data_IF_743912067609
#
_entry.id   IF_743912067609
#
_cell.length_a   1.000
_cell.length_b   1.000
_cell.length_c   1.000
_cell.angle_alpha   90.00
_cell.angle_beta   90.00
_cell.angle_gamma   90.00
#
_symmetry.space_group_name_H-M   'P 1'
#
loop_
_entity.id
_entity.type
_entity.pdbx_description
1 polymer ?
#
# COMPACT_ATOMS: atom_id res chain seq x y z
N UNK A 1 17.93 -72.33 -14.99
CA UNK A 1 18.48 -71.31 -15.60
C UNK A 1 17.88 -70.76 -16.09
N UNK A 2 16.94 -70.96 -16.73
CA UNK A 2 15.63 -69.91 -17.50
C UNK A 2 15.60 -68.81 -16.48
N UNK A 3 14.84 -68.87 -15.55
CA UNK A 3 14.52 -68.00 -14.20
C UNK A 3 14.97 -67.08 -13.75
N UNK A 4 16.46 -67.53 -13.78
CA UNK A 4 17.45 -66.34 -13.06
C UNK A 4 17.58 -65.41 -14.55
N UNK A 5 17.37 -65.94 -15.97
CA UNK A 5 17.82 -64.85 -17.09
C UNK A 5 16.74 -64.38 -16.74
N UNK A 6 15.08 -64.21 -16.69
CA UNK A 6 13.98 -64.00 -16.69
C UNK A 6 14.26 -62.45 -15.67
N UNK A 7 14.66 -63.01 -14.50
CA UNK A 7 14.59 -62.06 -13.10
C UNK A 7 16.18 -61.16 -13.96
N UNK A 8 17.03 -61.47 -14.29
CA UNK A 8 17.94 -60.96 -14.64
C UNK A 8 17.64 -59.57 -16.17
N UNK A 9 16.58 -59.92 -16.62
CA UNK A 9 16.00 -59.41 -17.69
C UNK A 9 14.74 -58.35 -17.26
N UNK A 10 14.35 -58.36 -16.21
CA UNK A 10 13.53 -57.63 -15.60
C UNK A 10 13.96 -56.56 -14.73
N UNK A 11 14.79 -57.22 -14.50
CA UNK A 11 16.28 -55.86 -13.70
C UNK A 11 16.77 -54.88 -14.48
N UNK A 12 17.32 -55.64 -15.67
CA UNK A 12 17.55 -54.74 -16.58
C UNK A 12 16.56 -53.83 -17.24
N UNK A 13 15.47 -53.66 -17.10
CA UNK A 13 14.20 -53.11 -18.03
C UNK A 13 13.98 -52.21 -16.72
N UNK A 14 13.72 -52.47 -15.34
CA UNK A 14 13.27 -51.47 -14.27
C UNK A 14 14.31 -50.25 -14.43
N UNK A 15 15.89 -51.10 -14.41
CA UNK A 15 17.35 -49.93 -14.06
C UNK A 15 16.56 -49.61 -15.53
N UNK A 16 16.59 -49.53 -16.77
CA UNK A 16 16.55 -48.73 -17.91
C UNK A 16 15.44 -47.47 -17.68
N UNK A 17 14.08 -47.87 -17.20
CA UNK A 17 13.36 -47.21 -16.77
C UNK A 17 13.75 -46.17 -16.04
N UNK A 18 14.54 -46.51 -14.94
CA UNK A 18 14.81 -45.70 -14.00
C UNK A 18 16.04 -44.46 -14.36
N UNK A 19 16.80 -45.17 -15.23
CA UNK A 19 17.73 -44.16 -15.94
C UNK A 19 17.29 -43.09 -16.74
N UNK A 20 16.21 -43.58 -17.60
CA UNK A 20 15.32 -42.75 -18.06
C UNK A 20 14.89 -41.32 -17.36
N UNK A 21 14.23 -41.52 -16.23
CA UNK A 21 13.60 -40.37 -15.46
C UNK A 21 14.98 -39.93 -14.91
N UNK A 22 15.47 -40.50 -14.58
CA UNK A 22 17.09 -39.26 -13.94
C UNK A 22 17.38 -38.93 -14.88
N UNK A 23 17.85 -39.31 -16.22
CA UNK A 23 17.96 -38.56 -17.43
C UNK A 23 17.31 -37.84 -17.78
N UNK A 24 15.88 -37.55 -17.99
CA UNK A 24 15.18 -36.40 -17.74
C UNK A 24 15.21 -35.61 -16.30
N UNK A 25 15.25 -35.93 -15.75
CA UNK A 25 15.34 -35.13 -14.40
C UNK A 25 17.05 -34.45 -14.53
N UNK A 26 17.72 -34.61 -15.33
CA UNK A 26 19.36 -33.61 -15.20
C UNK A 26 19.08 -32.98 -16.36
N UNK A 27 18.33 -33.43 -17.46
CA UNK A 27 17.68 -32.56 -18.53
C UNK A 27 17.22 -31.35 -18.41
N UNK A 28 16.33 -31.04 -17.44
CA UNK A 28 15.36 -30.42 -16.76
C UNK A 28 15.82 -29.85 -15.70
N UNK A 29 16.77 -29.90 -15.26
CA UNK A 29 17.49 -29.13 -13.59
C UNK A 29 17.59 -27.85 -13.76
N UNK A 30 17.83 -27.26 -15.34
CA UNK A 30 17.34 -25.50 -15.33
C UNK A 30 16.36 -25.52 -15.31
N UNK A 31 15.24 -25.58 -15.88
CA UNK A 31 13.80 -25.29 -16.29
C UNK A 31 12.95 -25.27 -15.20
N UNK A 32 12.70 -23.37 -15.33
CA UNK A 32 11.63 -23.27 -14.24
C UNK A 32 10.54 -23.59 -14.21
N UNK A 33 9.98 -23.91 -12.69
CA UNK A 33 8.71 -24.96 -12.30
C UNK A 33 8.99 -26.57 -12.80
N UNK A 34 10.14 -27.03 -13.23
CA UNK A 34 9.88 -28.38 -13.62
C UNK A 34 10.51 -29.24 -12.02
N UNK A 35 9.24 -30.07 -12.09
CA UNK A 35 9.21 -31.13 -11.32
C UNK A 35 9.85 -32.03 -11.13
N UNK A 36 10.95 -33.07 -10.07
CA UNK A 36 11.31 -34.10 -10.19
C UNK A 36 10.48 -35.40 -10.17
N UNK A 37 10.60 -36.35 -11.45
CA UNK A 37 10.18 -37.81 -10.87
C UNK A 37 11.13 -38.70 -9.99
N UNK A 38 10.60 -39.85 -9.26
CA UNK A 38 10.81 -40.81 -8.91
C UNK A 38 10.16 -42.02 -9.14
N UNK A 39 11.23 -42.95 -9.64
CA UNK A 39 10.64 -44.62 -9.86
C UNK A 39 10.34 -45.33 -8.60
N UNK A 40 9.52 -46.03 -8.49
CA UNK A 40 9.25 -46.86 -7.46
C UNK A 40 8.96 -48.59 -8.05
N UNK A 41 9.98 -49.16 -6.88
CA UNK A 41 9.97 -50.34 -7.61
C UNK A 41 9.35 -51.23 -6.77
N UNK A 42 8.36 -52.19 -7.37
CA UNK A 42 7.82 -53.50 -6.96
C UNK A 42 8.65 -55.10 -6.89
N UNK A 43 8.75 -55.97 -6.00
CA UNK A 43 8.77 -57.50 -6.64
C UNK A 43 7.44 -58.17 -6.98
N UNK A 44 7.82 -58.97 -8.37
CA UNK A 44 7.29 -59.71 -8.96
C UNK A 44 6.63 -60.93 -8.06
N UNK A 45 6.45 -61.75 -8.50
CA UNK A 45 6.21 -62.87 -7.26
C UNK A 45 7.26 -64.24 -6.79
N UNK A 46 6.79 -65.07 -6.05
CA UNK A 46 7.42 -65.71 -5.32
C UNK A 46 6.97 -66.95 -5.99
N UNK A 47 8.28 -67.59 -6.13
CA UNK A 47 7.94 -69.42 -6.35
C UNK A 47 8.10 -70.24 -5.29
N UNK A 48 7.35 -70.62 -4.18
CA UNK A 48 7.63 -71.96 -3.26
C UNK A 48 8.09 -73.30 -3.61
N UNK A 49 9.76 -73.12 -3.73
CA UNK A 49 10.15 -74.25 -3.74
C UNK A 49 9.71 -75.69 -2.39
N UNK A 50 9.75 -74.93 -1.48
CA UNK A 50 9.23 -75.94 -0.10
C UNK A 50 8.49 -75.27 0.51
N UNK A 51 7.76 -76.03 1.32
CA UNK A 51 6.55 -75.31 1.75
C UNK A 51 6.76 -75.71 3.28
N UNK A 52 6.70 -74.26 4.13
CA UNK A 52 6.60 -74.54 5.61
C UNK A 52 6.03 -75.87 6.33
N UNK A 53 7.20 -76.37 7.37
CA UNK A 53 6.21 -77.29 8.62
C UNK A 53 7.07 -76.70 9.79
N UNK A 54 5.51 -77.04 10.84
CA UNK A 54 5.81 -76.75 11.97
C UNK A 54 6.33 -77.96 12.65
N UNK A 55 7.06 -77.65 13.79
CA UNK A 55 7.57 -78.38 14.64
C UNK A 55 6.51 -79.57 14.96
N UNK A 56 7.34 -80.70 14.78
CA UNK A 56 6.56 -82.52 14.79
C UNK A 56 7.15 -83.03 16.97
N UNK A 57 6.51 -82.92 17.60
CA UNK A 57 6.75 -83.00 18.81
C UNK A 57 6.96 -85.11 18.80
N UNK A 58 6.58 -84.93 17.58
CA UNK A 58 6.86 -87.06 17.87
C UNK A 58 7.53 -87.34 16.92
N UNK A 59 8.68 -87.23 16.51
CA UNK A 59 9.47 -87.09 15.77
C UNK A 59 10.54 -86.13 16.22
N UNK A 60 10.63 -85.61 17.10
CA UNK A 60 11.33 -84.59 17.34
C UNK A 60 11.95 -83.40 16.41
N UNK A 61 11.17 -83.19 15.24
CA UNK A 61 11.73 -82.46 13.98
C UNK A 61 11.49 -80.97 14.25
N UNK A 62 12.43 -79.92 14.07
CA UNK A 62 11.87 -78.63 13.97
C UNK A 62 10.98 -78.18 13.08
N UNK A 63 10.48 -76.76 13.47
CA UNK A 63 9.87 -76.18 12.54
C UNK A 63 11.06 -76.08 11.24
N UNK A 64 10.39 -75.87 9.82
CA UNK A 64 11.35 -75.10 8.80
C UNK A 64 10.19 -74.08 8.26
N UNK A 65 10.94 -73.12 8.15
CA UNK A 65 10.28 -71.88 6.85
C UNK A 65 10.49 -72.31 5.81
N UNK A 66 9.33 -71.72 4.82
CA UNK A 66 9.36 -71.51 2.98
C UNK A 66 10.69 -71.21 2.54
N UNK A 67 10.85 -71.90 1.60
CA UNK A 67 11.49 -71.43 0.52
C UNK A 67 11.65 -71.06 -0.31
N UNK A 68 11.57 -69.68 -0.77
CA UNK A 68 10.75 -69.13 -1.76
C UNK A 68 12.09 -68.54 -2.90
N UNK A 69 11.96 -68.79 -3.98
CA UNK A 69 12.77 -67.85 -4.84
C UNK A 69 12.42 -66.39 -5.76
N UNK A 70 12.40 -65.97 -5.33
CA UNK A 70 11.88 -64.04 -5.97
C UNK A 70 11.86 -64.50 -7.77
N UNK A 71 11.05 -63.77 -8.59
CA UNK A 71 11.17 -63.97 -10.22
C UNK A 71 11.65 -62.54 -10.58
N UNK A 72 11.63 -61.87 -10.34
CA UNK A 72 12.18 -60.25 -10.67
C UNK A 72 11.61 -58.91 -10.32
N UNK A 73 11.92 -58.11 -10.73
CA UNK A 73 11.26 -56.96 -9.98
C UNK A 73 10.45 -56.54 -11.48
N UNK A 74 9.26 -55.25 -11.14
CA UNK A 74 8.51 -54.19 -11.84
C UNK A 74 8.36 -53.01 -11.47
N UNK A 75 8.36 -51.92 -12.46
CA UNK A 75 7.90 -50.51 -12.08
C UNK A 75 6.59 -50.73 -10.93
N UNK A 76 6.74 -50.10 -10.13
CA UNK A 76 5.20 -49.97 -9.40
C UNK A 76 4.58 -48.68 -9.87
N UNK A 77 4.65 -47.74 -9.38
CA UNK A 77 5.03 -46.29 -10.08
C UNK A 77 6.32 -45.25 -10.34
N UNK A 78 5.56 -44.25 -10.99
CA UNK A 78 6.27 -43.08 -11.54
C UNK A 78 5.53 -42.08 -11.36
N UNK A 79 6.31 -41.58 -10.08
CA UNK A 79 5.61 -40.27 -8.95
C UNK A 79 6.10 -38.84 -9.32
N UNK A 80 5.25 -37.78 -9.81
CA UNK A 80 6.06 -36.87 -9.73
C UNK A 80 6.54 -35.71 -8.30
N UNK A 81 7.66 -35.06 -7.79
CA UNK A 81 7.84 -34.80 -6.56
C UNK A 81 7.16 -33.08 -6.43
N UNK A 82 5.96 -33.22 -6.29
CA UNK A 82 5.09 -32.20 -5.99
C UNK A 82 5.18 -31.47 -4.58
N UNK A 83 5.89 -31.38 -3.70
CA UNK A 83 6.50 -30.51 -2.29
C UNK A 83 7.15 -30.16 -2.85
N UNK A 84 7.58 -28.72 -2.22
CA UNK A 84 8.80 -28.32 -2.15
C UNK A 84 9.18 -27.27 -2.84
N UNK A 85 9.80 -25.69 -2.99
CA UNK A 85 9.87 -24.44 -3.77
C UNK A 85 10.98 -24.67 -5.05
N UNK A 86 11.71 -25.66 -4.94
CA UNK A 86 12.51 -26.20 -6.24
C UNK A 86 13.68 -25.24 -6.00
N UNK A 87 14.92 -25.28 -6.90
CA UNK A 87 16.14 -24.18 -6.60
C UNK A 87 15.46 -22.62 -7.43
N UNK A 88 16.17 -21.57 -6.66
CA UNK A 88 15.44 -20.14 -6.77
C UNK A 88 16.87 -20.19 -8.19
N UNK A 89 16.36 -19.22 -9.12
CA UNK A 89 17.03 -18.55 -10.34
C UNK A 89 16.92 -16.83 -10.19
N UNK A 90 18.02 -16.36 -10.13
CA UNK A 90 17.81 -15.03 -10.11
C UNK A 90 17.74 -14.57 -11.81
N UNK A 91 16.92 -13.90 -12.09
CA UNK A 91 16.60 -13.39 -13.84
C UNK A 91 17.12 -11.65 -13.63
N UNK A 92 17.30 -11.03 -12.70
CA UNK A 92 17.32 -9.36 -12.64
C UNK A 92 15.99 -8.65 -13.81
N UNK A 93 14.63 -9.74 -13.83
CA UNK A 93 13.34 -9.05 -13.97
C UNK A 93 12.48 -8.94 -12.92
N UNK A 94 11.87 -7.47 -13.17
CA UNK A 94 10.65 -7.51 -12.39
C UNK A 94 9.58 -8.13 -12.17
N UNK A 95 9.40 -9.06 -13.37
CA UNK A 95 7.90 -9.59 -13.16
C UNK A 95 8.20 -10.93 -13.14
N UNK A 96 9.94 -11.58 -12.67
CA UNK A 96 9.96 -12.99 -12.89
C UNK A 96 9.75 -13.09 -10.88
N UNK A 97 8.60 -13.81 -10.54
CA UNK A 97 8.14 -14.17 -9.55
C UNK A 97 8.18 -15.71 -8.90
N UNK A 98 8.75 -15.88 -7.32
CA UNK A 98 9.12 -16.51 -7.21
C UNK A 98 7.72 -16.99 -5.77
N UNK A 99 7.06 -18.34 -5.93
CA UNK A 99 6.67 -18.77 -4.60
C UNK A 99 7.55 -19.43 -3.71
N UNK A 100 7.60 -18.75 -2.66
CA UNK A 100 8.27 -19.88 -1.69
C UNK A 100 7.30 -20.25 -0.85
N UNK A 101 7.20 -21.70 -0.86
CA UNK A 101 5.78 -22.53 -0.47
C UNK A 101 5.47 -23.91 -1.24
N UNK A 102 4.12 -24.12 -0.70
CA UNK A 102 3.57 -25.55 -1.89
C UNK A 102 2.27 -24.38 -2.40
N UNK A 103 2.09 -23.06 -2.52
CA UNK A 103 1.28 -22.34 -3.25
C UNK A 103 1.74 -22.65 -4.98
N UNK A 104 0.78 -22.34 -5.84
CA UNK A 104 0.92 -22.26 -7.09
C UNK A 104 0.40 -21.47 -7.94
N UNK A 105 0.75 -20.78 -8.42
CA UNK A 105 -0.08 -19.88 -10.00
C UNK A 105 -1.14 -20.27 -10.25
N UNK A 106 -2.42 -19.66 -10.58
CA UNK A 106 -3.59 -19.98 -11.20
C UNK A 106 -3.28 -19.57 -12.51
N UNK A 107 -3.28 -20.09 -13.39
CA UNK A 107 -3.02 -19.51 -15.17
C UNK A 107 -4.68 -20.26 -16.04
N UNK A 108 -5.24 -19.62 -16.69
CA UNK A 108 -6.00 -20.10 -18.19
C UNK A 108 -5.43 -20.01 -19.41
N UNK A 109 -5.42 -20.86 -20.07
CA UNK A 109 -5.57 -21.39 -21.45
C UNK A 109 -6.07 -21.49 -21.79
N UNK A 110 -6.72 -21.77 -23.21
CA UNK A 110 -8.02 -21.50 -24.00
C UNK A 110 -9.25 -22.43 -23.53
N UNK A 111 -9.61 -21.33 -22.78
CA UNK A 111 -10.90 -21.76 -21.11
C UNK A 111 -10.65 -22.64 -19.91
N UNK A 112 -9.24 -23.13 -19.85
CA UNK A 112 -8.85 -24.00 -18.79
C UNK A 112 -8.38 -23.70 -17.95
N UNK A 113 -8.50 -23.62 -16.51
CA UNK A 113 -7.71 -23.45 -15.50
C UNK A 113 -6.22 -24.47 -14.96
N UNK A 114 -5.38 -24.28 -15.06
CA UNK A 114 -4.17 -24.84 -15.27
C UNK A 114 -3.38 -24.24 -13.52
N UNK A 115 -2.54 -24.83 -13.38
CA UNK A 115 -1.51 -24.52 -11.88
C UNK A 115 -0.03 -24.84 -12.29
N UNK A 116 0.74 -23.57 -12.31
CA UNK A 116 2.31 -23.66 -12.79
C UNK A 116 2.69 -22.92 -11.60
N UNK A 117 4.38 -23.48 -11.24
CA UNK A 117 5.09 -22.84 -10.20
C UNK A 117 6.25 -21.46 -11.08
N UNK A 118 5.70 -22.01 -12.54
CA UNK A 118 6.66 -20.84 -13.75
C UNK A 118 5.86 -19.76 -13.72
N UNK A 119 6.87 -18.52 -12.54
CA UNK A 119 6.46 -17.25 -12.26
C UNK A 119 7.31 -16.83 -13.52
N UNK A 120 7.74 -17.04 -14.44
CA UNK A 120 8.05 -15.76 -15.73
C UNK A 120 6.65 -15.15 -16.37
N UNK A 121 6.51 -13.92 -15.96
CA UNK A 121 5.05 -13.11 -16.42
C UNK A 121 5.62 -12.02 -17.19
N UNK A 122 4.61 -11.61 -17.63
CA UNK A 122 4.70 -9.94 -18.18
C UNK A 122 3.53 -9.55 -18.78
N UNK A 123 3.22 -8.28 -19.23
CA UNK A 123 2.36 -7.82 -19.23
C UNK A 123 2.15 -7.25 -20.74
N UNK A 124 0.92 -7.54 -21.21
CA UNK A 124 0.29 -7.26 -22.60
C UNK A 124 0.23 -5.82 -22.56
N UNK A 125 -0.32 -5.55 -24.13
CA UNK A 125 -0.80 -4.04 -24.28
C UNK A 125 -1.90 -3.62 -23.95
N UNK A 126 -2.85 -4.47 -23.45
CA UNK A 126 -4.05 -4.57 -22.59
C UNK A 126 -3.91 -4.70 -21.03
N UNK A 127 -2.55 -4.35 -20.68
CA UNK A 127 -2.50 -4.23 -19.20
C UNK A 127 -2.46 -5.73 -18.89
N UNK A 128 -2.70 -6.68 -19.32
CA UNK A 128 -3.30 -7.89 -18.64
C UNK A 128 -1.78 -8.68 -18.03
N UNK A 129 -1.66 -9.40 -17.15
CA UNK A 129 -0.38 -10.42 -16.67
C UNK A 129 -0.55 -11.74 -17.37
N UNK A 130 0.15 -11.76 -18.30
CA UNK A 130 0.58 -13.63 -18.34
C UNK A 130 1.83 -14.07 -18.40
N UNK A 131 1.69 -15.43 -18.64
CA UNK A 131 2.83 -16.19 -18.64
C UNK A 131 3.68 -16.48 -19.95
N UNK A 132 4.70 -15.47 -19.75
CA UNK A 132 5.86 -15.50 -21.20
C UNK A 132 5.97 -17.15 -21.66
N UNK A 133 5.89 -18.09 -21.04
CA UNK A 133 6.18 -19.68 -21.83
C UNK A 133 4.89 -19.88 -22.81
N UNK A 134 4.03 -19.98 -22.43
CA UNK A 134 2.82 -20.23 -23.01
C UNK A 134 1.64 -19.46 -22.97
N UNK A 135 1.68 -18.17 -23.26
CA UNK A 135 0.63 -16.85 -23.33
C UNK A 135 -0.52 -16.98 -22.71
N UNK A 136 -0.65 -17.87 -21.06
CA UNK A 136 -1.44 -17.95 -20.19
C UNK A 136 -1.70 -16.81 -19.53
N UNK A 137 -3.39 -16.17 -19.39
CA UNK A 137 -3.41 -15.24 -18.69
C UNK A 137 -2.73 -15.86 -16.91
N UNK A 138 -2.96 -14.98 -16.13
CA UNK A 138 -2.58 -15.52 -14.42
C UNK A 138 -3.96 -14.93 -14.59
N UNK A 139 -4.44 -15.94 -13.34
CA UNK A 139 -5.89 -15.49 -12.82
C UNK A 139 -5.47 -14.65 -11.38
N UNK A 140 -6.39 -13.84 -10.47
CA UNK A 140 -5.89 -14.19 -9.16
C UNK A 140 -7.74 -12.71 -8.92
N UNK A 141 -7.40 -12.73 -7.57
CA UNK A 141 -8.48 -11.94 -7.06
C UNK A 141 -8.36 -10.43 -7.40
N UNK A 142 -9.89 -9.78 -7.86
CA UNK A 142 -9.66 -8.41 -7.55
C UNK A 142 -10.36 -7.69 -5.97
N UNK A 143 -10.13 -6.58 -6.27
CA UNK A 143 -10.59 -5.70 -4.94
C UNK A 143 -11.80 -5.04 -5.23
N UNK A 144 -12.48 -4.97 -4.10
CA UNK A 144 -13.72 -4.05 -4.40
C UNK A 144 -13.40 -2.87 -3.95
N UNK A 145 -14.68 -2.20 -4.22
CA UNK A 145 -14.96 -0.57 -4.00
C UNK A 145 -14.26 0.30 -2.77
N UNK A 146 -13.88 -1.16 -1.60
CA UNK A 146 -14.07 -0.47 0.00
C UNK A 146 -12.33 -0.79 -0.11
N UNK A 147 -11.79 -1.28 -1.14
CA UNK A 147 -10.22 -2.00 -1.32
C UNK A 147 -9.98 -3.39 -0.45
N UNK A 148 -11.39 -4.10 -0.13
CA UNK A 148 -11.11 -5.27 0.15
C UNK A 148 -10.97 -6.61 -0.85
N UNK A 149 -10.14 -7.48 -0.98
CA UNK A 149 -9.82 -8.73 -1.72
C UNK A 149 -10.97 -9.53 -1.94
N UNK A 150 -11.51 -9.51 -2.78
CA UNK A 150 -13.15 -10.51 -3.57
C UNK A 150 -12.49 -11.79 -3.49
N UNK A 151 -12.83 -13.05 -2.35
CA UNK A 151 -12.33 -13.82 -3.04
C UNK A 151 -13.73 -14.88 -3.48
N UNK A 152 -14.26 -14.81 -3.88
CA UNK A 152 -15.32 -15.03 -4.90
C UNK A 152 -15.09 -15.49 -5.71
N UNK A 153 -14.91 -15.19 -6.84
CA UNK A 153 -13.95 -15.61 -8.39
C UNK A 153 -12.31 -15.39 -8.42
N UNK A 154 -12.14 -16.19 -9.29
CA UNK A 154 -10.79 -16.12 -9.59
C UNK A 154 -10.93 -15.17 -11.16
N UNK A 155 -10.25 -13.72 -11.41
CA UNK A 155 -10.77 -13.60 -12.87
C UNK A 155 -9.37 -12.90 -13.46
N UNK A 156 -8.74 -13.06 -14.80
CA UNK A 156 -7.54 -12.37 -15.49
C UNK A 156 -6.88 -10.87 -14.56
N UNK A 157 -6.12 -11.23 -14.15
CA UNK A 157 -5.19 -9.47 -13.34
C UNK A 157 -4.92 -8.97 -14.78
N UNK A 158 -5.92 -7.83 -14.57
CA UNK A 158 -5.45 -6.51 -15.60
C UNK A 158 -4.38 -5.87 -14.29
N UNK A 159 -3.36 -5.48 -14.31
CA UNK A 159 -2.59 -4.28 -13.47
C UNK A 159 -2.48 -2.99 -14.46
N UNK A 160 -2.49 -3.45 -15.28
CA UNK A 160 -2.65 -1.21 -15.84
C UNK A 160 -3.99 -1.59 -16.87
N UNK A 161 -4.73 -1.45 -16.01
CA UNK A 161 -6.53 -0.92 -16.27
C UNK A 161 -6.57 0.61 -16.78
N UNK A 162 -7.63 1.53 -17.11
CA UNK A 162 -7.61 2.38 -17.20
C UNK A 162 -7.76 3.08 -15.85
N UNK A 163 -8.84 2.14 -14.87
CA UNK A 163 -8.68 2.41 -13.45
C UNK A 163 -7.61 2.31 -12.58
N UNK A 164 -7.24 1.26 -12.91
CA UNK A 164 -5.20 1.23 -12.44
C UNK A 164 -4.25 2.12 -12.51
N UNK A 165 -4.73 2.82 -13.30
CA UNK A 165 -3.41 3.97 -14.04
C UNK A 165 -3.87 4.83 -13.44
N UNK A 166 -4.92 5.76 -13.28
CA UNK A 166 -5.38 6.80 -12.20
C UNK A 166 -6.13 6.54 -10.80
N UNK A 167 -5.34 6.77 -9.59
CA UNK A 167 -5.74 7.17 -8.58
C UNK A 167 -7.37 8.15 -8.41
N UNK A 168 -8.06 7.98 -7.99
CA UNK A 168 -9.43 8.99 -7.54
C UNK A 168 -8.80 10.28 -6.57
N UNK A 169 -8.08 11.37 -7.34
CA UNK A 169 -8.04 12.63 -5.95
C UNK A 169 -9.19 12.29 -4.49
N UNK A 170 -8.51 12.46 -3.64
CA UNK A 170 -8.69 12.07 -2.05
C UNK A 170 -8.67 13.45 -1.91
N UNK A 171 -9.62 14.46 -1.30
CA UNK A 171 -9.57 15.73 -0.33
C UNK A 171 -8.86 15.91 0.57
N UNK A 172 -8.25 16.40 1.51
CA UNK A 172 -7.84 16.29 2.85
C UNK A 172 -8.98 16.88 3.61
N UNK A 173 -9.17 16.44 4.45
CA UNK A 173 -10.09 15.74 5.77
C UNK A 173 -9.71 16.25 6.94
N UNK A 174 -8.49 16.11 7.71
CA UNK A 174 -7.40 16.10 8.58
C UNK A 174 -6.14 16.63 8.53
N UNK A 175 -5.73 17.91 9.11
CA UNK A 175 -4.22 18.21 9.69
C UNK A 175 -4.00 18.10 11.00
N UNK A 176 -2.91 17.90 11.87
CA UNK A 176 -2.87 17.67 12.86
C UNK A 176 -1.37 18.77 13.12
N UNK A 177 -1.43 19.85 13.24
CA UNK A 177 -0.36 20.51 14.06
C UNK A 177 0.70 19.74 14.96
N UNK A 178 1.75 19.64 15.21
CA UNK A 178 2.98 19.40 15.97
C UNK A 178 3.92 20.32 16.48
N UNK A 179 4.20 20.61 17.81
CA UNK A 179 5.39 21.35 17.73
C UNK A 179 5.36 22.53 19.19
N UNK A 180 6.25 23.43 18.97
CA UNK A 180 6.28 24.30 20.42
C UNK A 180 6.16 25.87 20.00
N UNK A 181 5.06 26.39 20.17
CA UNK A 181 4.77 27.59 20.48
C UNK A 181 5.72 28.18 21.49
N UNK A 182 6.88 29.37 21.28
CA UNK A 182 7.63 29.98 22.17
C UNK A 182 7.50 30.90 22.89
N UNK A 183 6.29 31.19 23.74
CA UNK A 183 5.90 32.37 24.88
C UNK A 183 6.85 33.57 24.72
N UNK A 184 8.34 33.42 24.68
CA UNK A 184 8.77 34.01 24.55
C UNK A 184 9.58 34.84 22.74
N UNK A 185 8.94 33.80 21.87
CA UNK A 185 9.13 34.34 20.69
C UNK A 185 8.44 35.60 20.31
N UNK A 186 9.57 36.52 19.70
CA UNK A 186 8.73 38.29 19.53
C UNK A 186 7.88 38.44 18.63
N UNK A 187 7.62 37.03 17.21
CA UNK A 187 6.75 36.81 16.15
C UNK A 187 5.19 36.82 16.88
N UNK A 188 5.41 35.79 18.09
CA UNK A 188 4.08 35.59 18.91
C UNK A 188 3.55 36.62 19.97
N UNK A 189 4.45 37.77 19.97
CA UNK A 189 3.94 38.79 20.79
C UNK A 189 2.82 39.41 20.60
N UNK A 190 1.80 39.81 21.75
CA UNK A 190 0.74 40.72 21.30
C UNK A 190 1.38 41.94 20.45
N UNK A 191 0.49 42.07 19.66
CA UNK A 191 0.49 43.36 18.70
C UNK A 191 -0.84 43.61 17.74
N UNK A 192 -1.09 44.78 18.05
CA UNK A 192 -2.61 45.26 17.32
C UNK A 192 -2.41 45.05 15.71
N UNK A 193 -1.50 44.84 15.37
CA UNK A 193 -1.02 45.95 13.70
C UNK A 193 0.07 44.31 13.75
N UNK A 194 0.35 43.54 14.54
CA UNK A 194 1.35 42.23 14.27
C UNK A 194 0.70 40.80 13.14
N UNK A 195 1.80 40.44 12.43
CA UNK A 195 1.30 39.65 11.80
C UNK A 195 1.18 37.83 12.19
N UNK A 196 1.53 37.91 13.59
CA UNK A 196 1.63 36.93 14.20
C UNK A 196 2.91 36.16 13.64
N UNK A 197 3.24 34.35 14.26
CA UNK A 197 3.80 33.39 13.74
C UNK A 197 3.30 33.02 12.95
N UNK A 198 3.63 32.69 11.88
CA UNK A 198 3.10 32.30 10.43
C UNK A 198 3.04 30.81 10.63
N UNK A 199 1.89 29.83 9.89
CA UNK A 199 2.05 28.65 10.12
C UNK A 199 1.23 28.05 8.85
N UNK A 200 2.00 27.61 7.60
CA UNK A 200 1.48 27.17 6.25
C UNK A 200 0.79 25.46 6.50
N UNK A 201 -0.75 25.47 6.26
CA UNK A 201 -1.39 24.31 6.71
C UNK A 201 -1.41 23.78 4.67
N UNK A 202 -1.13 22.99 4.29
CA UNK A 202 -1.03 22.66 2.95
C UNK A 202 -2.07 21.38 2.94
N UNK A 203 -2.96 21.32 2.13
CA UNK A 203 -4.08 20.58 2.00
C UNK A 203 -4.88 20.40 0.39
N UNK A 204 -5.00 19.12 -0.33
CA UNK A 204 -5.63 18.93 -1.20
C UNK A 204 -7.63 19.14 -1.22
N UNK A 205 -7.97 19.55 -2.64
CA UNK A 205 -9.29 19.76 -2.65
C UNK A 205 -9.91 18.25 -3.37
N UNK A 206 -11.22 17.87 -3.70
CA UNK A 206 -11.92 16.83 -4.67
C UNK A 206 -11.16 16.70 -5.45
N UNK A 207 -10.46 17.12 -6.41
CA UNK A 207 -9.97 17.27 -7.71
C UNK A 207 -8.45 16.86 -7.79
N UNK A 208 -8.18 17.48 -6.71
CA UNK A 208 -6.22 16.99 -6.17
C UNK A 208 -5.74 18.27 -6.31
N UNK A 209 -5.89 19.61 -6.19
CA UNK A 209 -5.56 20.91 -6.14
C UNK A 209 -4.80 20.92 -5.04
N UNK A 210 -3.65 21.39 -5.15
CA UNK A 210 -2.64 21.39 -3.75
C UNK A 210 -3.23 23.10 -3.54
N UNK A 211 -3.67 23.17 -2.13
CA UNK A 211 -3.97 24.54 -1.76
C UNK A 211 -2.99 25.21 -0.28
N UNK A 212 -2.75 26.14 -0.20
CA UNK A 212 -1.81 26.15 1.06
C UNK A 212 -2.80 27.38 1.80
N UNK A 213 -2.89 26.76 3.07
CA UNK A 213 -3.49 27.64 4.20
C UNK A 213 -2.79 28.88 5.11
N UNK A 214 -2.75 30.13 5.21
CA UNK A 214 -1.65 30.66 5.93
C UNK A 214 -2.15 30.89 6.76
N UNK A 215 -1.93 30.48 8.74
CA UNK A 215 -2.45 30.63 9.31
C UNK A 215 -1.33 31.50 10.09
N UNK A 216 -2.11 32.72 11.30
CA UNK A 216 -0.87 33.45 11.89
C UNK A 216 -1.39 32.91 13.53
N UNK A 217 -0.63 32.55 14.72
CA UNK A 217 -0.54 32.80 16.14
C UNK A 217 -0.45 33.74 16.60
N UNK A 218 -0.78 34.70 17.52
CA UNK A 218 -0.32 35.63 18.47
C UNK A 218 -0.90 35.35 19.71
N UNK A 219 -0.40 36.87 20.45
CA UNK A 219 -1.00 36.16 22.45
C UNK A 219 -2.12 36.98 21.78
N UNK A 220 -3.19 36.64 22.43
CA UNK A 220 -4.44 37.57 22.85
C UNK A 220 -4.71 38.38 23.60
N UNK A 221 -3.85 38.40 24.47
CA UNK A 221 -3.91 40.11 25.09
C UNK A 221 -1.83 40.11 25.33
N UNK A 222 -1.63 41.25 26.25
CA UNK A 222 -0.73 41.61 26.59
C UNK A 222 0.04 40.99 28.05
N UNK A 223 -0.94 40.74 28.74
CA UNK A 223 -1.31 40.27 30.07
C UNK A 223 -1.26 38.78 30.48
N UNK A 224 -1.51 37.50 29.08
CA UNK A 224 -1.84 36.99 30.09
C UNK A 224 -0.72 35.86 29.19
N UNK A 225 -0.12 35.01 29.47
CA UNK A 225 0.77 34.43 28.73
C UNK A 225 0.52 33.36 27.83
N UNK A 226 -0.62 32.07 28.24
CA UNK A 226 -1.45 31.33 28.11
C UNK A 226 -2.59 31.59 27.03
N UNK A 227 -3.08 32.17 26.51
CA UNK A 227 -3.99 32.50 25.35
C UNK A 227 -3.07 32.85 24.46
N UNK A 228 -3.53 32.25 23.20
CA UNK A 228 -3.56 33.13 22.07
C UNK A 228 -4.67 32.70 21.17
N UNK A 229 -4.64 34.16 20.12
CA UNK A 229 -5.33 33.91 19.02
C UNK A 229 -4.90 33.62 17.96
N UNK A 230 -5.79 32.41 17.20
CA UNK A 230 -5.30 31.65 16.04
C UNK A 230 -6.51 32.69 14.85
N UNK A 231 -5.46 32.56 13.69
CA UNK A 231 -6.69 33.40 12.45
C UNK A 231 -5.73 33.20 11.51
N UNK A 232 -6.74 33.15 10.02
CA UNK A 232 -6.34 32.82 8.69
C UNK A 232 -5.82 34.52 7.86
N UNK A 233 -4.37 34.36 7.65
CA UNK A 233 -3.97 35.64 6.82
C UNK A 233 -3.88 35.26 5.20
N UNK A 234 -4.21 34.21 4.41
CA UNK A 234 -4.20 33.81 3.61
C UNK A 234 -4.55 32.82 3.01
N UNK A 235 -4.58 32.10 1.82
CA UNK A 235 -4.71 31.20 1.38
C UNK A 235 -4.82 30.99 -0.12
N UNK A 236 -3.59 30.27 -0.73
CA UNK A 236 -2.13 29.80 -1.85
C UNK A 236 -3.05 28.74 -2.45
N UNK A 237 -2.91 28.64 -3.79
CA UNK A 237 -2.62 28.22 -4.65
C UNK A 237 -1.20 27.33 -4.95
N UNK A 238 -1.49 26.61 -5.80
CA UNK A 238 0.26 25.32 -6.06
C UNK A 238 0.89 26.38 -6.72
N UNK A 239 0.69 27.37 -7.28
CA UNK A 239 1.84 28.23 -8.09
C UNK A 239 1.63 29.71 -7.17
N UNK A 240 1.34 29.94 -5.78
CA UNK A 240 1.68 30.96 -4.82
C UNK A 240 0.65 31.84 -4.88
N UNK A 241 -0.52 32.06 -5.76
CA UNK A 241 -1.37 32.79 -5.78
C UNK A 241 -2.06 33.14 -4.85
N UNK A 242 -2.73 34.12 -4.23
CA UNK A 242 -3.96 34.55 -3.40
C UNK A 242 -4.99 33.84 -4.02
N UNK A 243 -6.50 32.51 -3.46
CA UNK A 243 -7.47 32.73 -4.13
C UNK A 243 -8.20 33.76 -3.84
N UNK A 244 -8.12 34.60 -2.52
CA UNK A 244 -8.95 35.49 -2.09
C UNK A 244 -8.76 36.75 -2.72
N UNK A 245 -7.85 36.93 -3.60
CA UNK A 245 -7.66 38.49 -4.06
C UNK A 245 -7.36 38.24 -5.77
N UNK A 246 -8.17 39.10 -6.32
CA UNK A 246 -7.87 39.16 -7.84
C UNK A 246 -7.31 40.48 -8.53
N UNK A 247 -6.43 39.65 -9.03
CA UNK A 247 -5.39 41.27 -9.72
C UNK A 247 -6.00 41.58 -11.11
N UNK A 248 -6.46 43.08 -11.22
CA UNK A 248 -6.56 43.80 -12.56
C UNK A 248 -5.85 45.22 -12.39
N UNK A 249 -5.65 45.24 -14.06
CA UNK A 249 -5.00 46.31 -14.07
C UNK A 249 -5.79 47.44 -14.57
N UNK A 250 -5.68 48.37 -13.56
CA UNK A 250 -6.32 49.67 -13.81
C UNK A 250 -5.81 50.65 -15.34
N UNK A 251 -6.35 51.69 -15.86
CA UNK A 251 -6.62 52.32 -16.67
C UNK A 251 -5.40 53.34 -17.07
N UNK A 252 -4.18 53.30 -15.96
CA UNK A 252 -3.19 53.84 -15.92
C UNK A 252 -2.14 52.61 -16.05
N UNK A 253 -2.14 51.41 -15.99
CA UNK A 253 -1.29 50.53 -16.35
C UNK A 253 -0.88 49.96 -15.05
N UNK A 254 -1.20 50.51 -13.44
CA UNK A 254 -0.94 49.74 -12.28
C UNK A 254 -1.53 48.39 -11.89
N UNK A 255 -0.89 47.81 -11.31
CA UNK A 255 -1.99 46.44 -10.80
C UNK A 255 -2.64 46.61 -9.70
N UNK A 256 -3.80 46.95 -9.22
CA UNK A 256 -4.86 47.12 -8.16
C UNK A 256 -5.42 45.44 -7.93
N UNK A 257 -5.77 45.62 -6.51
CA UNK A 257 -5.92 43.90 -6.03
C UNK A 257 -8.00 44.33 -5.81
N UNK A 258 -8.71 43.73 -6.24
CA UNK A 258 -10.05 43.39 -5.53
C UNK A 258 -10.18 41.72 -4.84
N UNK A 259 -11.49 41.92 -3.63
CA UNK A 259 -12.19 40.52 -3.25
C UNK A 259 -12.22 39.91 -4.15
N UNK A 260 -12.23 38.42 -4.04
CA UNK A 260 -13.17 37.29 -5.21
C UNK A 260 -13.96 37.35 -4.31
N UNK A 261 -14.96 36.73 -4.69
CA UNK A 261 -16.54 36.18 -4.23
C UNK A 261 -16.16 34.92 -3.20
N UNK A 262 -15.22 34.41 -2.82
CA UNK A 262 -14.93 33.34 -1.70
C UNK A 262 -15.36 33.81 -0.57
N UNK A 263 -16.10 32.37 0.17
CA UNK A 263 -16.58 32.44 1.23
C UNK A 263 -15.65 31.16 1.83
N UNK A 264 -14.68 32.08 3.60
CA UNK A 264 -14.17 31.56 4.10
C UNK A 264 -14.52 31.09 5.24
N UNK A 265 -14.96 30.27 6.11
CA UNK A 265 -15.21 29.95 7.18
C UNK A 265 -14.04 29.29 7.98
N UNK A 266 -13.83 29.88 8.99
CA UNK A 266 -12.89 29.23 10.26
C UNK A 266 -13.40 29.36 11.59
N UNK A 267 -13.11 28.33 11.90
CA UNK A 267 -13.35 28.01 13.85
C UNK A 267 -14.72 28.56 14.20
N UNK A 268 -15.85 28.21 13.55
CA UNK A 268 -17.30 27.60 13.52
C UNK A 268 -17.91 29.77 12.97
N UNK A 269 -17.09 30.31 13.07
CA UNK A 269 -17.43 31.92 11.87
C UNK A 269 -17.78 31.02 10.53
N UNK A 270 -19.31 31.81 10.44
CA UNK A 270 -19.40 31.96 8.48
C UNK A 270 -20.05 33.16 8.46
N UNK A 271 -19.53 33.62 7.28
CA UNK A 271 -18.69 33.28 6.25
C UNK A 271 -17.65 34.63 7.42
N UNK A 272 -16.35 34.66 7.36
CA UNK A 272 -15.60 35.45 7.82
C UNK A 272 -15.10 36.29 6.81
N UNK A 273 -15.13 37.94 7.03
CA UNK A 273 -15.79 38.85 6.44
C UNK A 273 -13.98 39.33 6.48
N UNK A 274 -13.62 39.70 4.75
CA UNK A 274 -12.28 40.20 4.69
C UNK A 274 -12.28 40.94 3.92
N UNK A 275 -11.43 42.06 3.58
CA UNK A 275 -11.14 43.30 2.88
C UNK A 275 -9.67 43.21 2.39
N UNK A 276 -9.85 43.71 0.61
CA UNK A 276 -8.05 43.13 0.16
C UNK A 276 -8.36 44.80 -0.45
N UNK A 277 -6.94 45.33 0.23
CA UNK A 277 -6.74 46.58 -0.21
C UNK A 277 -5.91 47.01 -1.38
N UNK A 278 -5.75 48.33 -2.11
CA UNK A 278 -5.66 47.80 -3.30
C UNK A 278 -4.21 47.74 -3.76
N UNK A 279 -3.66 47.62 -2.76
CA UNK A 279 -1.97 46.93 -2.48
C UNK A 279 -1.71 45.49 -2.47
N UNK A 280 -2.79 45.27 -2.17
CA UNK A 280 -2.75 43.94 -2.63
C UNK A 280 -2.42 42.71 -0.82
N UNK A 281 -2.70 44.07 0.13
CA UNK A 281 -2.56 43.48 1.31
C UNK A 281 -4.10 42.33 2.13
N UNK A 282 -4.48 41.41 2.88
CA UNK A 282 -5.91 40.89 2.65
C UNK A 282 -5.65 41.06 4.18
N UNK A 283 -7.06 41.73 4.50
CA UNK A 283 -6.85 42.08 6.38
C UNK A 283 -8.22 41.39 6.30
N UNK A 284 -8.32 40.46 7.16
CA UNK A 284 -9.65 39.52 7.75
C UNK A 284 -9.77 40.37 8.73
N UNK A 285 -11.71 40.18 9.37
CA UNK A 285 -12.00 40.37 10.65
C UNK A 285 -11.42 39.34 11.67
N UNK A 286 -11.09 40.02 12.57
CA UNK A 286 -10.35 38.98 13.90
C UNK A 286 -11.64 37.38 14.06
N UNK A 287 -10.75 36.61 13.59
CA UNK A 287 -11.00 35.79 13.89
C UNK A 287 -10.76 34.89 15.77
N UNK A 288 -11.92 34.82 16.28
CA UNK A 288 -12.31 35.04 17.69
C UNK A 288 -11.72 33.56 18.83
N UNK A 289 -11.11 32.33 17.29
CA UNK A 289 -10.53 31.27 18.15
C UNK A 289 -9.27 31.61 18.47
N UNK A 290 -9.55 30.93 20.03
CA UNK A 290 -8.82 31.18 21.18
C UNK A 290 -8.05 29.78 21.70
N UNK A 291 -6.81 29.84 21.25
CA UNK A 291 -6.13 28.79 21.67
C UNK A 291 -5.37 28.73 22.98
N UNK A 292 -5.51 27.89 23.89
CA UNK A 292 -5.34 27.98 25.34
C UNK A 292 -4.58 26.98 25.91
N UNK A 293 -3.36 27.01 26.58
CA UNK A 293 -2.72 26.09 26.99
C UNK A 293 -2.36 26.28 29.06
N UNK A 294 -1.44 25.16 29.41
CA UNK A 294 -1.84 25.03 30.84
C UNK A 294 -0.64 26.07 31.36
N UNK A 295 -0.76 26.90 31.74
CA UNK A 295 0.51 27.74 32.05
C UNK A 295 1.27 27.26 33.24
N UNK A 296 0.84 26.52 33.95
CA UNK A 296 1.84 25.51 34.60
C UNK A 296 2.92 24.59 33.87
N UNK A 297 2.02 23.78 33.11
CA UNK A 297 2.35 22.56 32.23
C UNK A 297 3.30 22.44 30.94
N UNK A 298 2.20 24.15 30.18
CA UNK A 298 2.57 24.32 28.69
C UNK A 298 1.72 23.44 27.73
N UNK A 299 1.31 22.52 27.79
CA UNK A 299 0.42 21.53 27.62
C UNK A 299 -0.93 21.71 26.92
N UNK A 300 -1.51 21.51 25.71
CA UNK A 300 -2.43 22.21 25.33
C UNK A 300 -4.07 22.02 26.29
N UNK A 301 -4.86 23.01 26.24
CA UNK A 301 -6.27 22.79 26.97
C UNK A 301 -7.44 22.45 26.48
N UNK A 302 -7.43 23.84 25.22
CA UNK A 302 -8.52 23.89 24.06
C UNK A 302 -8.70 25.11 23.06
N UNK A 303 -9.36 24.69 22.20
CA UNK A 303 -9.32 25.65 21.40
C UNK A 303 -10.84 26.56 21.22
N UNK A 304 -11.07 27.33 21.28
CA UNK A 304 -12.79 28.41 21.37
C UNK A 304 -13.43 27.95 22.40
N UNK A 305 -12.91 26.49 23.41
CA UNK A 305 -13.88 26.21 24.20
C UNK A 305 -13.62 24.81 24.30
N UNK A 306 -13.33 24.58 22.78
CA UNK A 306 -13.60 23.05 22.39
C UNK A 306 -12.10 22.44 22.82
N UNK A 307 -12.42 21.18 23.74
CA UNK A 307 -11.49 20.16 24.23
C UNK A 307 -10.73 19.58 23.44
N UNK A 308 -11.34 18.80 22.43
CA UNK A 308 -10.70 18.33 20.82
C UNK A 308 -9.58 18.71 20.06
N UNK A 309 -9.77 19.75 20.53
CA UNK A 309 -8.78 20.88 19.64
C UNK A 309 -8.87 21.25 18.58
N UNK A 310 -9.91 20.96 18.02
CA UNK A 310 -10.12 20.82 16.23
C UNK A 310 -10.76 22.07 16.04
N UNK A 311 -10.24 22.97 14.49
CA UNK A 311 -10.65 23.94 13.70
C UNK A 311 -11.16 23.72 12.92
N UNK A 312 -12.47 23.47 12.31
CA UNK A 312 -12.86 23.51 11.25
C UNK A 312 -12.77 24.97 10.07
N UNK A 313 -12.16 24.75 8.68
CA UNK A 313 -11.53 25.51 7.53
C UNK A 313 -12.46 25.13 6.35
N UNK A 314 -13.69 25.66 6.36
CA UNK A 314 -13.94 25.71 5.11
C UNK A 314 -13.98 26.23 4.04
N UNK A 315 -13.95 26.34 2.62
CA UNK A 315 -13.63 27.19 1.66
C UNK A 315 -14.87 26.70 0.34
N UNK A 316 -15.56 27.98 0.26
CA UNK A 316 -16.95 27.92 -0.60
C UNK A 316 -16.55 29.13 -1.98
N UNK A 317 -16.71 28.39 -2.82
CA UNK A 317 -16.91 29.77 -4.38
C UNK A 317 -17.94 30.30 -4.31
N UNK A 318 -19.01 30.10 -3.51
CA UNK A 318 -20.49 30.33 -3.66
C UNK A 318 -20.88 29.87 -4.42
N UNK A 319 -20.52 28.57 -5.11
CA UNK A 319 -21.17 27.99 -6.22
C UNK A 319 -21.40 26.39 -5.84
N UNK A 320 -22.90 26.31 -4.65
CA UNK A 320 -22.71 25.21 -4.14
C UNK A 320 -22.47 23.76 -5.02
N UNK A 321 -23.03 23.69 -6.51
CA UNK A 321 -23.40 22.81 -7.49
C UNK A 321 -21.63 21.88 -7.87
N UNK A 322 -21.12 22.67 -8.00
CA UNK A 322 -19.19 22.76 -8.51
C UNK A 322 -18.33 23.17 -7.64
N UNK A 323 -18.69 23.41 -6.32
CA UNK A 323 -17.43 23.54 -5.43
C UNK A 323 -16.45 22.05 -5.46
N UNK A 324 -15.32 22.55 -5.04
CA UNK A 324 -14.45 21.73 -5.46
C UNK A 324 -13.19 21.20 -4.40
N UNK A 325 -13.51 22.04 -3.45
CA UNK A 325 -13.47 22.08 -1.79
C UNK A 325 -14.15 21.14 -0.88
N UNK A 326 -13.27 20.50 -0.03
CA UNK A 326 -13.80 19.34 1.09
C UNK A 326 -15.25 20.23 1.49
N UNK A 327 -16.49 18.89 1.13
CA UNK A 327 -17.79 19.53 1.58
C UNK A 327 -17.62 20.22 3.31
N UNK A 328 -17.27 19.02 4.20
CA UNK A 328 -17.08 19.12 5.39
C UNK A 328 -15.91 19.90 6.26
N UNK A 329 -15.53 20.46 4.86
CA UNK A 329 -14.46 21.45 4.70
C UNK A 329 -12.89 20.56 5.60
N UNK A 330 -11.40 21.07 5.53
CA UNK A 330 -10.49 20.70 6.47
C UNK A 330 -10.29 21.02 8.00
N UNK A 331 -10.44 19.82 8.69
CA UNK A 331 -10.42 19.84 10.28
C UNK A 331 -8.50 20.43 10.60
N UNK A 332 -8.53 21.35 11.42
CA UNK A 332 -7.22 21.43 11.74
C UNK A 332 -7.18 21.22 13.37
N UNK A 333 -5.99 19.88 13.53
CA UNK A 333 -5.58 19.68 15.02
C UNK A 333 -4.66 20.33 15.36
N UNK A 334 -5.34 21.07 17.14
CA UNK A 334 -3.90 21.76 17.84
C UNK A 334 -3.84 21.20 18.54
N UNK A 335 -4.18 19.90 18.90
CA UNK A 335 -3.84 19.25 20.48
C UNK A 335 -2.33 18.79 20.38
N UNK A 336 -1.80 18.57 19.55
CA UNK A 336 -0.23 18.22 19.17
C UNK A 336 0.37 19.53 19.59
N UNK A 337 -0.07 20.60 19.95
CA UNK A 337 0.93 21.89 20.14
C UNK A 337 1.25 21.76 21.68
N UNK A 338 2.66 22.62 21.60
CA UNK A 338 2.68 22.26 22.94
C UNK A 338 3.33 24.36 23.27
N UNK A 339 2.88 24.68 24.49
CA UNK A 339 3.74 25.92 25.12
C UNK A 339 4.68 25.81 25.66
N UNK A 340 6.08 26.14 25.43
CA UNK A 340 7.08 26.20 26.45
C UNK A 340 8.16 27.21 26.08
N UNK A 341 8.91 27.78 26.78
CA UNK A 341 9.11 29.38 27.06
C UNK A 341 10.93 28.35 26.94
N UNK A 342 11.22 28.53 25.61
CA UNK A 342 12.93 27.96 24.87
C UNK A 342 13.77 28.97 24.67
N UNK A 343 14.07 28.76 23.42
CA UNK A 343 15.02 30.06 22.89
C UNK A 343 14.84 31.36 21.94
N UNK A 344 13.29 31.68 22.12
CA UNK A 344 12.74 32.36 21.51
C UNK A 344 12.45 31.79 20.21
N UNK A 345 12.08 30.86 19.88
CA UNK A 345 11.74 30.51 18.64
C UNK A 345 10.64 29.32 18.86
N UNK A 346 9.62 29.42 17.70
CA UNK A 346 8.45 28.72 17.58
C UNK A 346 8.67 27.68 16.75
N UNK A 347 8.37 26.68 17.09
CA UNK A 347 8.24 25.35 15.72
C UNK A 347 7.15 24.79 15.86
N UNK A 348 6.45 24.63 14.89
CA UNK A 348 5.18 23.97 14.53
C UNK A 348 5.27 23.64 13.23
N UNK A 349 4.45 22.46 13.21
CA UNK A 349 4.95 21.52 12.03
C UNK A 349 3.30 21.11 11.61
N UNK A 350 2.72 21.49 10.60
CA UNK A 350 1.48 20.76 9.99
C UNK A 350 2.51 19.14 9.44
N UNK A 351 1.79 17.98 9.63
CA UNK A 351 1.10 17.46 9.89
C UNK A 351 0.26 16.29 8.65
N UNK A 352 -0.12 15.75 7.13
CA UNK A 352 -1.46 15.76 6.89
C UNK A 352 -1.23 13.61 7.18
N UNK A 353 -2.98 13.60 7.94
CA UNK A 353 -2.84 11.92 7.81
C UNK A 353 -2.59 11.33 6.58
N UNK A 354 -1.37 10.15 7.09
CA UNK A 354 -1.04 9.42 5.76
C UNK A 354 -2.18 9.06 5.09
N UNK A 355 -3.33 8.66 5.10
CA UNK A 355 -4.48 8.64 4.20
C UNK A 355 -5.27 10.13 3.66
N UNK A 356 -5.04 11.01 4.19
CA UNK A 356 -5.99 12.12 3.70
C UNK A 356 -4.74 13.24 2.95
N UNK A 357 -5.68 13.29 1.79
CA UNK A 357 -5.44 14.07 0.56
C UNK A 357 -4.51 13.46 -0.01
N UNK A 358 -4.37 12.99 -1.52
CA UNK A 358 -3.37 12.36 -2.50
C UNK A 358 -3.62 13.11 -3.59
N UNK A 359 -2.22 13.01 -4.31
CA UNK A 359 -2.71 13.70 -5.71
C UNK A 359 -3.18 12.25 -6.23
N UNK A 360 -4.11 12.60 -7.78
CA UNK A 360 -4.44 11.64 -8.99
C UNK A 360 -3.26 10.61 -9.84
N UNK A 361 -2.20 10.84 -9.18
CA UNK A 361 -0.97 10.21 -9.80
C UNK A 361 0.09 8.75 -9.06
N UNK A 362 -0.66 7.64 -9.87
CA UNK A 362 0.42 6.64 -9.83
C UNK A 362 1.76 6.66 -10.15
N UNK A 363 2.69 7.09 -9.40
CA UNK A 363 4.15 7.36 -9.94
C UNK A 363 4.02 5.37 -9.81
N UNK A 364 4.09 5.21 -10.99
CA UNK A 364 4.77 3.72 -11.49
C UNK A 364 6.74 3.97 -10.84
N UNK A 365 7.01 3.95 -9.93
CA UNK A 365 8.53 4.33 -10.23
C UNK A 365 9.48 3.44 -10.91
N UNK A 366 9.64 3.61 -12.36
CA UNK A 366 10.49 2.94 -12.77
C UNK A 366 11.36 2.18 -11.97
N UNK A 367 12.31 1.66 -12.41
CA UNK A 367 13.15 0.43 -11.00
C UNK A 367 14.53 1.25 -11.73
N UNK A 368 14.66 1.69 -10.66
CA UNK A 368 16.21 2.69 -10.46
C UNK A 368 17.01 1.61 -10.99
N UNK A 369 18.06 1.74 -12.14
CA UNK A 369 19.29 1.17 -12.97
C UNK A 369 20.14 1.22 -11.85
#
# INVERSE_FOLDING_TARGET
MMRSLWSGVSGLKVHQTKMDVIGNNIANVNTVGFRSSSVNFTDVFYQTTQGASGPNATTGAAGRNAVQIGLGSNVASISVNMSGTGATNRTDRGMDLMINGDAFFVVRSNGSTYFTKSGCFDIDAAGTLYCTTNGASVLGWGVDANGEIRKDTADTLQLMSPENQNAEPAATTNVTLSGNIDSKDKQVTYSADGAGYPISVSFYDNVGNLFTAKLSVMKANATTDNEYTVGITDIMDSKGNSILKQATVDASGNTVYSTTNQYVSFGGQSPLNYTVDPDGTITFTKSTSLLTFNGSSGEFVSVSGEVEGMLNLTLNDGNTENNAFPVNGVNIDFSGLTMYATKGTSTVKPERGDKDGHLSLIHISEPTR
#
